data_IF_455807525585
#
_entry.id   IF_455807525585
#
_cell.length_a   1.000
_cell.length_b   1.000
_cell.length_c   1.000
_cell.angle_alpha   90.00
_cell.angle_beta   90.00
_cell.angle_gamma   90.00
#
_symmetry.space_group_name_H-M   'P 1'
#
loop_
_entity.id
_entity.type
_entity.pdbx_description
1 polymer ?
#
# COMPACT_ATOMS: atom_id res chain seq x y z
N UNK A 1 24.43 -11.05 8.25
CA UNK A 1 25.24 -9.90 7.47
C UNK A 1 23.37 -8.73 7.94
N UNK A 2 23.82 -7.48 8.24
CA UNK A 2 23.35 -6.85 8.39
C UNK A 2 21.99 -6.30 7.80
N UNK A 3 20.98 -7.20 6.74
CA UNK A 3 20.16 -6.72 6.14
C UNK A 3 19.75 -5.09 6.71
N UNK A 4 19.85 -4.48 5.38
CA UNK A 4 19.55 -2.92 5.27
C UNK A 4 17.82 -2.46 5.35
N UNK A 5 17.87 -2.18 6.21
CA UNK A 5 16.27 -2.07 5.76
C UNK A 5 15.88 -0.81 5.39
N UNK A 6 15.03 -0.55 4.18
CA UNK A 6 14.95 0.53 3.27
C UNK A 6 13.73 0.97 3.69
N UNK A 7 13.37 2.27 4.00
CA UNK A 7 11.73 3.20 4.68
C UNK A 7 11.41 3.77 2.99
N UNK A 8 9.69 3.69 3.32
CA UNK A 8 9.31 4.82 2.13
C UNK A 8 8.50 5.05 3.15
N UNK A 9 7.98 6.38 2.83
CA UNK A 9 6.82 6.89 3.35
C UNK A 9 6.07 7.76 2.57
N UNK A 10 4.40 7.50 2.62
CA UNK A 10 3.19 7.93 1.74
C UNK A 10 2.08 8.67 2.78
N UNK A 11 2.22 10.07 1.35
CA UNK A 11 0.49 10.68 2.52
C UNK A 11 -0.55 9.86 1.38
N UNK A 12 -1.80 9.06 2.14
CA UNK A 12 -3.04 8.55 1.39
C UNK A 12 -3.97 9.39 2.31
N UNK A 13 -5.13 10.29 1.58
CA UNK A 13 -6.10 11.33 1.90
C UNK A 13 -5.58 11.07 3.65
N UNK A 14 -4.20 11.92 3.64
CA UNK A 14 -3.78 12.41 4.95
C UNK A 14 -4.00 11.70 5.76
N UNK A 15 -3.75 10.31 5.45
CA UNK A 15 -2.57 8.78 6.42
C UNK A 15 -1.66 8.93 6.10
N UNK A 16 -0.68 8.83 7.26
CA UNK A 16 0.79 8.75 7.21
C UNK A 16 0.70 6.74 7.65
N UNK A 17 1.60 6.55 6.18
CA UNK A 17 2.03 5.30 5.95
C UNK A 17 3.37 5.10 5.47
N UNK A 18 4.12 4.56 6.30
CA UNK A 18 5.35 3.69 6.56
C UNK A 18 5.84 2.57 6.35
N UNK A 19 6.52 2.11 5.47
CA UNK A 19 6.81 0.68 4.83
C UNK A 19 8.46 0.65 5.16
N UNK A 20 8.89 -0.50 5.81
CA UNK A 20 10.08 -0.80 6.16
C UNK A 20 10.11 -2.09 4.98
N UNK A 21 11.47 -2.54 4.58
CA UNK A 21 11.27 -2.96 3.32
C UNK A 21 12.99 -3.37 3.52
N UNK A 22 13.49 -5.00 3.49
CA UNK A 22 15.06 -5.61 3.45
C UNK A 22 15.09 -5.24 1.63
N UNK A 23 14.17 -5.25 0.85
CA UNK A 23 14.16 -5.27 -0.86
C UNK A 23 14.22 -3.78 -1.58
N UNK A 24 15.61 -3.85 -1.93
CA UNK A 24 15.31 -2.76 -3.02
C UNK A 24 14.44 -2.80 -3.75
N UNK A 25 14.11 -4.00 -4.48
CA UNK A 25 13.51 -4.18 -5.57
C UNK A 25 12.17 -3.69 -5.24
N UNK A 26 11.33 -4.79 -4.35
CA UNK A 26 10.30 -3.95 -3.78
C UNK A 26 9.96 -2.61 -3.06
N UNK A 27 11.14 -2.29 -2.79
CA UNK A 27 11.18 -0.27 -2.58
C UNK A 27 10.87 0.34 -4.51
N UNK A 28 11.67 -0.08 -4.89
CA UNK A 28 11.59 0.20 -6.36
C UNK A 28 9.98 0.15 -7.09
N UNK A 29 9.30 -1.09 -6.60
CA UNK A 29 8.03 -0.75 -7.67
C UNK A 29 6.82 -0.31 -6.49
N UNK A 30 7.02 -0.57 -5.36
CA UNK A 30 6.05 0.64 -4.32
C UNK A 30 6.52 2.20 -4.59
N UNK A 31 7.59 2.30 -5.15
CA UNK A 31 7.79 3.94 -5.28
C UNK A 31 7.12 3.88 -6.96
N UNK A 32 7.34 2.97 -7.92
CA UNK A 32 6.45 3.18 -9.26
C UNK A 32 4.87 3.39 -9.12
N UNK A 33 4.26 2.64 -8.10
CA UNK A 33 2.75 2.71 -7.76
C UNK A 33 2.50 4.43 -7.28
N UNK A 34 3.46 4.72 -5.84
CA UNK A 34 3.46 5.39 -4.94
C UNK A 34 3.76 7.03 -5.17
N UNK A 35 4.68 6.93 -5.52
CA UNK A 35 5.80 8.43 -5.63
C UNK A 35 5.19 9.80 -5.85
N UNK A 36 3.84 10.17 -6.30
CA UNK A 36 2.98 10.87 -5.99
C UNK A 36 2.52 11.39 -5.05
N UNK A 37 2.64 10.31 -3.94
CA UNK A 37 2.05 10.55 -2.65
C UNK A 37 3.36 10.39 -1.77
N UNK A 38 4.67 9.92 -2.12
CA UNK A 38 5.22 10.49 -1.27
C UNK A 38 5.91 11.20 -0.70
N UNK A 39 6.43 11.20 0.38
CA UNK A 39 6.31 12.19 2.25
C UNK A 39 8.12 12.23 2.63
N UNK A 40 8.68 13.02 2.81
CA UNK A 40 10.20 12.87 3.71
C UNK A 40 9.76 11.99 4.76
N UNK A 41 10.90 10.96 5.20
CA UNK A 41 10.65 10.53 6.63
C UNK A 41 11.13 11.59 7.28
N UNK A 42 10.28 11.11 8.66
CA UNK A 42 10.50 11.93 10.06
C UNK A 42 9.20 13.40 10.01
N UNK A 43 8.55 13.60 9.01
CA UNK A 43 7.24 15.00 8.91
C UNK A 43 6.65 14.94 10.11
N UNK A 44 6.25 13.71 10.64
CA UNK A 44 5.08 13.03 11.46
C UNK A 44 5.10 11.80 11.68
N UNK A 45 4.38 11.65 13.03
CA UNK A 45 4.45 9.98 13.46
C UNK A 45 3.19 9.32 12.09
N UNK A 46 3.69 8.05 11.87
CA UNK A 46 2.62 6.96 11.30
C UNK A 46 1.66 6.68 12.01
N UNK A 47 0.57 7.00 11.11
CA UNK A 47 -0.47 6.13 11.34
C UNK A 47 -1.01 4.64 11.13
N UNK A 48 0.05 4.03 9.97
CA UNK A 48 0.03 2.96 9.47
C UNK A 48 1.07 1.96 9.04
N UNK A 49 1.74 1.20 9.63
CA UNK A 49 3.21 0.70 10.01
C UNK A 49 3.23 -0.71 8.76
N UNK A 50 3.70 -0.85 7.93
CA UNK A 50 4.46 -1.89 7.42
C UNK A 50 5.87 -2.47 7.43
N UNK A 51 6.13 -3.90 7.53
CA UNK A 51 7.09 -4.43 7.33
C UNK A 51 7.03 -5.56 5.78
N UNK A 52 7.78 -5.25 5.34
CA UNK A 52 7.69 -6.71 3.71
C UNK A 52 9.20 -6.95 4.21
N UNK A 53 9.18 -8.33 4.16
CA UNK A 53 10.27 -9.09 3.67
C UNK A 53 9.86 -9.83 2.51
N UNK A 54 11.33 -10.05 1.84
CA UNK A 54 11.31 -11.48 0.68
C UNK A 54 12.65 -11.85 0.98
N UNK A 55 12.59 -12.80 1.27
CA UNK A 55 13.43 -14.20 1.87
C UNK A 55 14.26 -14.33 1.09
N UNK A 56 15.64 -14.26 1.32
CA UNK A 56 16.55 -14.86 0.51
C UNK A 56 16.03 -15.93 -0.68
N UNK A 57 15.66 -15.77 -2.11
CA UNK A 57 15.61 -16.61 -3.44
C UNK A 57 14.57 -15.93 -4.00
N UNK A 58 14.23 -15.86 -5.47
CA UNK A 58 13.24 -15.46 -5.92
C UNK A 58 12.06 -16.42 -5.78
N UNK A 59 12.31 -17.58 -5.06
CA UNK A 59 11.12 -18.61 -5.34
C UNK A 59 10.34 -18.77 -3.64
N UNK A 60 10.64 -17.28 -3.49
CA UNK A 60 9.74 -17.18 -1.76
C UNK A 60 8.97 -16.57 -1.70
N UNK A 61 7.82 -16.86 -0.97
CA UNK A 61 6.62 -15.55 -1.02
C UNK A 61 7.06 -14.27 -0.28
N UNK A 62 6.33 -13.12 -0.99
CA UNK A 62 6.81 -11.67 0.28
C UNK A 62 5.78 -11.93 1.31
N UNK A 63 6.15 -11.54 2.21
CA UNK A 63 5.48 -11.50 3.59
C UNK A 63 5.08 -9.64 3.85
N UNK A 64 3.61 -9.88 4.03
CA UNK A 64 3.94 -8.12 4.70
C UNK A 64 3.09 -8.09 5.91
N UNK A 65 3.42 -7.67 6.85
CA UNK A 65 3.04 -7.59 8.11
C UNK A 65 3.10 -6.24 8.57
N UNK A 66 1.71 -6.32 9.82
CA UNK A 66 0.97 -5.45 9.99
C UNK A 66 1.10 -5.40 11.75
N UNK A 67 0.93 -4.47 12.51
CA UNK A 67 1.16 -5.06 13.99
C UNK A 67 -0.39 -4.95 13.77
N UNK A 68 -0.26 -6.59 14.89
CA UNK A 68 -2.03 -6.86 15.38
C UNK A 68 -2.70 -7.11 14.56
N UNK A 69 -2.42 -7.65 13.29
CA UNK A 69 -2.81 -8.37 12.07
C UNK A 69 -1.86 -9.74 11.88
N UNK A 70 -2.95 -10.68 11.29
CA UNK A 70 -2.23 -11.55 10.42
C UNK A 70 -1.25 -11.56 9.50
N UNK A 71 -0.17 -11.95 9.58
CA UNK A 71 0.83 -12.10 8.04
C UNK A 71 0.17 -12.03 6.88
N UNK A 72 0.33 -11.56 5.90
CA UNK A 72 -0.39 -11.54 4.76
C UNK A 72 1.05 -12.47 3.61
N UNK A 73 0.77 -13.04 3.13
CA UNK A 73 1.49 -13.53 2.05
C UNK A 73 1.40 -13.99 0.78
N UNK A 74 2.12 -13.65 -0.38
CA UNK A 74 2.25 -12.99 -1.85
C UNK A 74 2.71 -14.06 -2.45
N UNK A 75 2.06 -14.50 -3.64
CA UNK A 75 3.71 -15.66 -4.65
C UNK A 75 4.34 -15.00 -5.33
N UNK A 76 3.93 -13.62 -5.76
CA UNK A 76 4.05 -12.88 -6.86
C UNK A 76 3.78 -11.49 -6.45
N UNK A 77 4.48 -10.86 -7.54
CA UNK A 77 4.60 -9.27 -7.44
C UNK A 77 3.09 -8.81 -7.51
N UNK A 78 2.49 -9.23 -8.37
CA UNK A 78 0.98 -8.98 -8.65
C UNK A 78 0.27 -9.23 -7.31
N UNK A 79 -0.11 -9.95 -6.93
CA UNK A 79 -0.43 -10.83 -5.78
C UNK A 79 0.06 -9.31 -4.47
N UNK A 80 1.23 -9.74 -4.26
CA UNK A 80 2.26 -8.72 -3.69
C UNK A 80 1.02 -6.87 -3.99
N UNK A 81 1.38 -6.68 -4.73
CA UNK A 81 0.85 -5.36 -5.05
C UNK A 81 -0.99 -5.42 -4.33
N UNK A 82 -1.85 -6.35 -5.06
CA UNK A 82 -3.23 -6.71 -4.13
C UNK A 82 -3.23 -6.41 -3.11
N UNK A 83 -2.69 -7.63 -2.52
CA UNK A 83 -2.73 -7.45 -0.66
C UNK A 83 -1.92 -6.25 -0.29
N UNK A 84 -1.14 -6.32 -0.39
CA UNK A 84 -0.81 -4.52 -0.04
C UNK A 84 -1.82 -3.40 0.05
N UNK A 85 -2.52 -2.94 -1.56
CA UNK A 85 -3.21 -2.62 -1.20
C UNK A 85 -4.39 -2.58 -0.80
N UNK A 86 -5.45 -3.85 -1.47
CA UNK A 86 -6.30 -4.30 -0.60
C UNK A 86 -6.16 -3.62 1.34
N UNK A 87 -5.43 -4.50 1.84
CA UNK A 87 -4.69 -3.95 3.68
C UNK A 87 -4.85 -2.58 3.69
N UNK A 88 -4.02 -1.94 3.42
CA UNK A 88 -3.61 -0.46 3.09
C UNK A 88 -5.21 0.14 3.09
N UNK A 89 -6.02 0.06 1.70
CA UNK A 89 -7.22 1.02 1.68
C UNK A 89 -8.25 0.63 2.97
N UNK A 90 -8.29 -1.17 3.37
CA UNK A 90 -9.11 -1.18 4.37
C UNK A 90 -8.60 -0.30 5.42
N UNK A 91 -7.52 0.03 5.98
CA UNK A 91 -6.74 0.83 7.30
C UNK A 91 -7.22 1.53 6.87
N UNK A 92 -6.73 2.24 6.14
CA UNK A 92 -6.78 3.88 5.44
C UNK A 92 -8.69 4.31 5.77
N UNK A 93 -9.46 3.58 5.11
CA UNK A 93 -10.97 3.39 5.38
C UNK A 93 -11.47 3.22 7.48
N UNK A 94 -10.36 2.32 8.02
CA UNK A 94 -11.13 2.40 9.09
C UNK A 94 -10.69 3.64 10.08
N UNK A 95 -9.34 4.19 9.65
CA UNK A 95 -9.04 5.51 10.50
C UNK A 95 -9.67 6.96 9.58
N UNK A 96 -9.86 6.94 8.59
CA UNK A 96 -11.12 8.19 7.52
C UNK A 96 -12.35 7.38 7.63
N UNK A 97 -12.57 7.04 8.76
CA UNK A 97 -14.70 6.37 8.72
C UNK A 97 -15.67 7.88 8.44
N UNK A 98 -15.08 8.61 7.95
CA UNK A 98 -15.76 9.78 7.30
C UNK A 98 -15.78 9.69 5.35
N UNK A 99 -14.66 8.91 5.28
CA UNK A 99 -14.39 8.62 3.90
C UNK A 99 -15.27 7.34 3.17
N UNK A 100 -16.46 7.38 2.38
CA UNK A 100 -16.62 6.45 1.68
C UNK A 100 -16.09 5.95 0.85
N UNK A 101 -15.02 4.92 0.58
CA UNK A 101 -14.14 3.92 -0.32
C UNK A 101 -15.30 3.29 -1.15
N UNK A 102 -16.17 4.11 -2.38
CA UNK A 102 -16.26 2.76 -3.50
C UNK A 102 -15.05 1.95 -4.78
N UNK A 103 -15.55 1.08 -4.89
CA UNK A 103 -15.17 0.69 -6.10
C UNK A 103 -15.84 0.97 -7.17
N UNK A 104 -15.74 1.84 -7.88
CA UNK A 104 -16.24 2.25 -9.19
C UNK A 104 -15.20 3.10 -10.43
N UNK A 105 -15.60 3.08 -11.46
CA UNK A 105 -14.96 3.87 -12.46
C UNK A 105 -15.43 4.79 -12.44
N UNK A 106 -14.38 5.86 -12.46
CA UNK A 106 -14.52 7.81 -12.12
C UNK A 106 -14.58 7.98 -13.57
N UNK A 107 -15.58 9.34 -14.21
CA UNK A 107 -15.50 9.51 -15.55
C UNK A 107 -15.94 10.76 -15.38
N UNK A 108 -15.32 11.37 -16.66
CA UNK A 108 -15.55 13.30 -16.86
C UNK A 108 -16.56 12.91 -17.82
N UNK A 109 -17.84 13.46 -17.54
CA UNK A 109 -18.81 13.54 -18.87
C UNK A 109 -19.77 14.99 -18.93
N UNK A 110 -19.62 15.85 -19.42
CA UNK A 110 -20.72 17.07 -20.05
C UNK A 110 -19.86 18.17 -18.59
N UNK A 111 -18.59 18.05 -18.46
CA UNK A 111 -18.31 18.76 -17.00
C UNK A 111 -18.94 18.07 -15.77
N UNK A 112 -19.07 16.78 -15.73
CA UNK A 112 -20.04 16.14 -14.11
C UNK A 112 -18.64 14.85 -13.95
N UNK A 113 -18.52 15.00 -12.52
CA UNK A 113 -17.53 13.62 -12.83
C UNK A 113 -19.26 12.75 -12.21
N UNK A 114 -18.87 11.33 -12.97
CA UNK A 114 -19.89 10.02 -12.76
C UNK A 114 -18.80 9.46 -12.27
N UNK A 115 -19.61 8.31 -11.08
CA UNK A 115 -19.32 6.89 -10.55
C UNK A 115 -19.88 5.66 -10.91
N UNK A 116 -19.14 4.99 -11.58
CA UNK A 116 -20.38 3.69 -11.93
C UNK A 116 -20.00 2.75 -11.57
N UNK A 117 -20.74 2.20 -10.81
CA UNK A 117 -20.62 0.45 -9.88
C UNK A 117 -21.82 -0.44 -10.11
N UNK A 118 -20.58 -1.44 -11.04
CA UNK A 118 -21.53 -2.77 -11.18
C UNK A 118 -20.55 -3.72 -10.77
N UNK A 119 -20.79 -5.40 -10.91
CA UNK A 119 -20.46 -6.24 -10.88
C UNK A 119 -19.30 -6.20 -11.98
N UNK A 120 -18.01 -6.57 -11.49
CA UNK A 120 -17.34 -7.20 -12.99
C UNK A 120 -17.17 -8.12 -13.76
N UNK A 121 -17.25 -7.52 -14.58
CA UNK A 121 -17.60 -8.51 -15.80
C UNK A 121 -18.90 -8.13 -16.61
#
# INVERSE_FOLDING_TARGET
MAHSTHLVSFSIVGCIINVSMESLYLRAILLKIYANMQISAGTRQSDIEYSIALPDGENYPISITRKGCADLVAQDIGEFIFLFEKDMTMEVQRIRSDLLFIHSAALAYQGRGLLLVAPSG
#
